data_IF_393887224542
#
_entry.id   IF_393887224542
#
_cell.length_a   1.000
_cell.length_b   1.000
_cell.length_c   1.000
_cell.angle_alpha   90.00
_cell.angle_beta   90.00
_cell.angle_gamma   90.00
#
_symmetry.space_group_name_H-M   'P 1'
#
loop_
_entity.id
_entity.type
_entity.pdbx_description
1 polymer ?
#
# COMPACT_ATOMS: atom_id res chain seq x y z
N UNK A 1 7.20 6.18 -7.68
CA UNK A 1 7.89 6.30 -6.28
C UNK A 1 7.03 6.31 -5.87
N UNK A 2 7.50 5.66 -4.04
CA UNK A 2 6.58 5.39 -2.81
C UNK A 2 8.02 6.33 -1.82
N UNK A 3 6.98 7.09 -1.00
CA UNK A 3 7.62 7.65 0.19
C UNK A 3 7.36 7.14 1.65
N UNK A 4 7.91 7.74 2.48
CA UNK A 4 7.83 7.42 4.04
C UNK A 4 6.70 7.91 4.73
N UNK A 5 5.88 7.28 4.85
CA UNK A 5 4.70 7.74 5.86
C UNK A 5 4.47 7.10 7.34
N UNK A 6 4.97 8.49 7.72
CA UNK A 6 4.87 8.62 9.64
C UNK A 6 3.50 8.43 10.00
N UNK A 7 3.31 7.55 11.11
CA UNK A 7 1.76 7.62 11.53
C UNK A 7 1.70 8.86 12.50
N UNK A 8 0.78 9.38 12.51
CA UNK A 8 0.05 10.54 13.47
C UNK A 8 -0.86 9.29 14.30
N UNK A 9 -0.80 9.66 15.89
CA UNK A 9 -1.15 8.22 16.52
C UNK A 9 -2.63 9.13 17.14
N UNK A 10 -3.59 8.66 17.19
CA UNK A 10 -4.89 9.84 18.10
C UNK A 10 -4.59 9.95 19.73
N UNK A 11 -4.14 8.98 20.08
CA UNK A 11 -3.82 8.66 21.44
C UNK A 11 -2.46 8.57 22.43
N UNK A 12 -1.61 8.34 21.52
CA UNK A 12 -0.61 7.29 21.53
C UNK A 12 -0.38 6.39 21.05
N UNK A 13 1.18 5.97 20.80
CA UNK A 13 1.51 4.81 19.68
C UNK A 13 0.17 3.11 20.59
N UNK A 14 -0.30 2.82 19.51
CA UNK A 14 -0.98 1.35 20.46
C UNK A 14 -0.11 0.24 20.61
N UNK A 15 -0.24 -0.37 21.05
CA UNK A 15 0.65 -1.83 21.22
C UNK A 15 0.29 -3.03 21.02
N UNK A 16 -0.95 -2.81 19.92
CA UNK A 16 -1.31 -3.72 18.66
C UNK A 16 -0.81 -3.59 17.61
N UNK A 17 -0.30 -2.91 17.41
CA UNK A 17 0.88 -2.51 16.28
C UNK A 17 2.46 -2.28 16.05
N UNK A 18 2.99 -3.07 16.41
CA UNK A 18 4.45 -3.42 16.55
C UNK A 18 5.15 -2.31 14.37
N UNK A 19 6.29 -2.08 14.97
CA UNK A 19 6.62 -1.32 13.52
C UNK A 19 6.35 -2.24 12.20
N UNK A 20 6.76 -3.59 12.37
CA UNK A 20 6.37 -4.55 11.17
C UNK A 20 4.82 -4.75 10.62
N UNK A 21 3.92 -3.90 11.75
CA UNK A 21 2.44 -4.17 11.37
C UNK A 21 2.15 -2.71 10.70
N UNK A 22 2.56 -1.92 10.62
CA UNK A 22 2.21 -0.60 10.21
C UNK A 22 1.64 -0.51 9.19
N UNK A 23 1.52 -0.91 7.95
CA UNK A 23 1.49 -1.34 6.54
C UNK A 23 -0.18 -1.15 6.48
N UNK A 24 -0.55 -1.99 7.85
CA UNK A 24 -2.23 -2.03 8.58
C UNK A 24 -3.16 -0.80 8.21
N UNK A 25 -2.14 0.03 9.33
CA UNK A 25 -2.57 1.23 9.12
C UNK A 25 -2.28 2.51 8.12
N UNK A 26 -2.08 1.73 6.65
CA UNK A 26 -1.17 2.19 5.53
C UNK A 26 0.05 3.37 5.98
N UNK A 27 0.93 2.86 6.73
CA UNK A 27 1.77 3.57 7.20
C UNK A 27 3.15 2.90 6.56
N UNK A 28 4.56 3.71 6.53
CA UNK A 28 5.96 2.34 6.75
C UNK A 28 6.08 2.10 7.94
N UNK A 29 6.64 0.14 7.18
CA UNK A 29 6.93 -0.66 8.52
C UNK A 29 8.41 -1.13 8.68
N UNK A 30 8.84 -1.50 9.49
CA UNK A 30 9.69 -2.61 9.60
C UNK A 30 9.67 -3.34 8.52
N UNK A 31 10.96 -3.36 8.06
CA UNK A 31 11.16 -3.74 6.59
C UNK A 31 11.14 -3.41 5.23
N UNK A 32 11.03 -2.14 5.03
CA UNK A 32 11.12 -0.91 4.10
C UNK A 32 12.70 -0.85 3.80
N UNK A 33 13.04 -0.88 2.58
CA UNK A 33 14.31 -0.39 2.44
C UNK A 33 14.79 1.16 3.18
N UNK A 34 15.55 0.82 4.28
CA UNK A 34 16.14 2.34 4.72
C UNK A 34 16.92 3.51 3.89
N UNK A 35 17.45 2.93 2.81
CA UNK A 35 17.36 4.22 1.43
C UNK A 35 17.12 3.54 0.19
N UNK A 36 17.57 4.58 -0.68
CA UNK A 36 16.35 5.05 -2.04
C UNK A 36 16.73 3.39 -2.83
N UNK A 37 15.63 2.67 -3.08
CA UNK A 37 15.68 1.60 -3.36
C UNK A 37 14.39 0.79 -4.85
N UNK A 38 15.03 -0.04 -5.14
CA UNK A 38 13.66 -0.84 -5.67
C UNK A 38 13.10 -1.70 -5.14
N UNK A 39 11.73 -1.71 -4.76
CA UNK A 39 10.30 -2.48 -4.46
C UNK A 39 9.54 -2.66 -4.97
N UNK A 40 8.78 -3.63 -4.91
CA UNK A 40 7.46 -4.17 -5.36
C UNK A 40 6.61 -3.59 -6.18
N UNK A 41 5.94 -2.68 -4.72
CA UNK A 41 4.75 -2.00 -4.51
C UNK A 41 5.22 -0.73 -4.06
N UNK A 42 4.11 0.26 -3.97
CA UNK A 42 4.24 1.29 -2.68
C UNK A 42 3.26 1.44 -2.24
N UNK A 43 3.25 2.40 -1.07
CA UNK A 43 1.90 2.85 -0.29
C UNK A 43 1.67 3.88 -0.91
N UNK A 44 0.15 3.37 -0.58
CA UNK A 44 -1.15 4.16 -1.01
C UNK A 44 -1.45 5.99 -1.05
N UNK A 45 -0.69 6.13 0.52
CA UNK A 45 -0.65 6.94 0.88
C UNK A 45 0.56 8.39 0.73
N UNK A 46 1.20 7.90 0.04
CA UNK A 46 2.92 8.38 -0.33
C UNK A 46 3.18 7.73 -1.64
N UNK A 47 2.55 7.80 -2.91
CA UNK A 47 2.99 7.69 -3.63
C UNK A 47 2.68 8.52 -4.93
N UNK A 48 3.35 8.45 -6.15
CA UNK A 48 3.93 9.44 -7.28
C UNK A 48 3.94 8.77 -8.80
N UNK A 49 3.24 8.17 -9.44
CA UNK A 49 2.98 8.29 -10.72
C UNK A 49 3.39 8.56 -12.17
N UNK A 50 4.28 8.44 -13.10
CA UNK A 50 4.28 9.72 -14.27
C UNK A 50 2.91 9.05 -15.08
N UNK A 51 2.26 10.07 -15.32
CA UNK A 51 0.76 9.92 -16.40
C UNK A 51 0.69 9.31 -17.30
N UNK A 52 1.54 9.32 -18.39
CA UNK A 52 1.89 8.54 -19.25
C UNK A 52 1.47 7.06 -19.70
N UNK A 53 2.63 6.66 -18.30
CA UNK A 53 2.68 4.78 -17.80
C UNK A 53 1.40 4.41 -17.29
N UNK A 54 0.84 5.46 -16.51
CA UNK A 54 -0.06 4.88 -15.39
C UNK A 54 -1.52 4.76 -16.37
N UNK A 55 -1.83 5.73 -17.51
CA UNK A 55 -2.69 5.77 -18.30
C UNK A 55 -2.76 4.76 -19.33
N UNK A 56 -1.33 4.57 -20.14
CA UNK A 56 -1.15 3.00 -20.65
C UNK A 56 -1.84 2.14 -19.53
N UNK A 57 -1.83 1.63 -18.80
CA UNK A 57 -2.48 0.73 -18.00
C UNK A 57 -3.91 0.72 -17.69
N UNK A 58 -4.60 2.53 -18.48
CA UNK A 58 -5.93 2.36 -17.99
C UNK A 58 -6.42 3.04 -16.68
N UNK A 59 -5.29 3.51 -16.17
CA UNK A 59 -5.34 3.72 -14.45
C UNK A 59 -5.29 2.82 -13.50
N UNK A 60 -6.08 3.01 -12.19
CA UNK A 60 -6.39 2.08 -11.08
C UNK A 60 -7.51 1.53 -11.28
N UNK A 61 -7.57 0.20 -11.05
CA UNK A 61 -9.11 0.08 -11.36
C UNK A 61 -10.44 0.18 -9.67
N UNK A 62 -10.92 0.44 -10.71
CA UNK A 62 -12.14 1.00 -10.00
C UNK A 62 -12.73 -0.22 -8.77
N UNK A 63 -12.86 -1.27 -9.33
CA UNK A 63 -13.46 -2.34 -8.72
C UNK A 63 -12.58 -2.74 -7.70
N UNK A 64 -10.98 -2.61 -7.76
CA UNK A 64 -10.12 -2.46 -6.39
C UNK A 64 -10.14 -1.79 -5.67
N UNK A 65 -10.71 -1.66 -4.10
CA UNK A 65 -10.34 -0.21 -3.11
C UNK A 65 -11.40 -1.19 -1.93
N UNK A 66 -10.87 0.55 -1.10
CA UNK A 66 -11.89 0.49 -0.17
C UNK A 66 -13.34 0.92 -0.54
N UNK A 67 -14.02 -0.69 -0.22
CA UNK A 67 -15.92 0.16 -0.33
C UNK A 67 -16.69 0.16 0.78
N UNK A 68 -16.79 1.70 1.33
CA UNK A 68 -17.15 2.15 1.90
C UNK A 68 -16.29 1.87 3.75
N UNK A 69 -16.59 0.96 4.66
CA UNK A 69 -15.75 0.51 6.09
C UNK A 69 -15.45 -0.47 5.80
N UNK A 70 -15.19 -1.36 4.39
CA UNK A 70 -14.64 -2.63 4.31
C UNK A 70 -13.16 -2.33 3.66
N UNK A 71 -12.47 -2.50 4.29
CA UNK A 71 -10.80 -2.29 3.93
C UNK A 71 -10.29 -3.14 3.09
N UNK A 72 -11.14 -3.81 1.58
CA UNK A 72 -10.51 -4.03 0.73
C UNK A 72 -9.58 -2.88 0.42
N UNK A 73 -8.29 -3.72 -0.73
CA UNK A 73 -7.11 -2.40 -1.28
C UNK A 73 -6.11 -3.12 -2.12
N UNK A 74 -4.97 -2.55 -2.06
CA UNK A 74 -4.35 -3.58 -3.22
C UNK A 74 -4.39 -2.79 -5.01
N UNK A 75 -5.21 -1.38 -5.01
CA UNK A 75 -5.04 -0.97 -6.39
C UNK A 75 -3.57 -0.47 -6.43
N UNK A 76 -2.83 0.00 -5.61
CA UNK A 76 -1.90 0.62 -6.11
C UNK A 76 -0.37 -0.38 -6.15
N UNK A 77 -0.40 -2.05 -5.82
CA UNK A 77 -0.06 -2.89 -5.95
C UNK A 77 -0.04 -3.73 -7.55
N UNK A 78 -1.82 -3.58 -7.41
CA UNK A 78 -2.02 -4.36 -8.94
C UNK A 78 -1.65 -2.99 -10.14
N UNK A 79 -1.76 -2.12 -9.89
CA UNK A 79 -1.33 -0.83 -10.75
C UNK A 79 0.42 -1.01 -10.90
N UNK A 80 0.58 -1.15 -9.97
CA UNK A 80 2.19 -1.43 -9.95
C UNK A 80 2.82 -2.81 -10.40
N UNK A 81 1.92 -3.99 -10.47
CA UNK A 81 2.33 -5.31 -10.93
C UNK A 81 2.19 -5.04 -12.37
N UNK A 82 1.10 -4.45 -13.14
CA UNK A 82 0.18 -4.23 -14.57
C UNK A 82 1.38 -3.16 -14.88
N UNK A 83 2.14 -2.56 -14.61
CA UNK A 83 3.52 -1.41 -15.12
C UNK A 83 4.34 -2.24 -15.32
N UNK A 84 5.15 -3.31 -14.49
CA UNK A 84 6.00 -4.22 -15.09
C UNK A 84 5.69 -5.31 -15.74
N UNK A 85 4.19 -5.10 -16.22
CA UNK A 85 4.31 -6.43 -17.33
C UNK A 85 3.84 -5.94 -18.29
N UNK A 86 3.79 -4.45 -18.55
CA UNK A 86 3.49 -3.77 -19.96
C UNK A 86 5.07 -3.88 -20.28
N UNK A 87 6.02 -3.28 -19.34
CA UNK A 87 7.16 -2.82 -19.76
C UNK A 87 8.41 -3.44 -18.56
N UNK A 88 9.02 -4.76 -18.81
CA UNK A 88 10.09 -5.19 -17.17
C UNK A 88 11.22 -4.27 -17.21
N UNK A 89 11.92 -3.33 -17.53
CA UNK A 89 12.48 -2.18 -18.06
C UNK A 89 12.05 -1.32 -16.77
N UNK A 90 10.58 -0.57 -16.01
CA UNK A 90 10.30 0.09 -15.39
C UNK A 90 10.95 -0.37 -13.91
N UNK A 91 10.99 0.32 -13.20
CA UNK A 91 11.33 0.35 -12.17
C UNK A 91 10.14 1.08 -11.13
N UNK A 92 9.90 0.72 -10.09
CA UNK A 92 9.25 1.13 -8.46
C UNK A 92 10.27 1.29 -7.57
N UNK A 93 10.17 2.19 -7.55
CA UNK A 93 11.35 3.17 -6.29
C UNK A 93 11.18 3.71 -5.23
N UNK A 94 11.18 2.89 -3.64
CA UNK A 94 11.52 3.50 -2.73
C UNK A 94 11.78 4.74 -2.40
N UNK A 95 11.73 5.84 -1.84
CA UNK A 95 12.55 7.18 -1.70
C UNK A 95 12.15 7.67 -0.63
N UNK A 96 12.61 7.28 0.99
CA UNK A 96 12.60 7.48 2.39
C UNK A 96 12.55 8.96 2.43
N UNK A 97 13.60 9.92 1.87
CA UNK A 97 13.68 11.29 2.17
C UNK A 97 12.33 11.98 1.81
N UNK A 98 11.20 11.46 1.01
CA UNK A 98 9.98 12.31 0.53
C UNK A 98 9.32 11.45 1.52
N UNK A 99 9.03 12.54 2.59
CA UNK A 99 7.67 12.01 3.69
C UNK A 99 6.38 12.91 3.77
N UNK A 100 5.81 11.94 4.29
CA UNK A 100 4.28 11.86 4.57
C UNK A 100 4.13 12.07 6.15
N UNK A 101 3.19 13.01 6.58
CA UNK A 101 2.17 12.70 7.96
C UNK A 101 1.29 11.96 7.62
N UNK A 102 0.51 10.66 8.04
CA UNK A 102 -0.08 10.02 7.67
C UNK A 102 -1.51 9.56 9.61
N UNK A 103 -2.76 10.48 9.30
CA UNK A 103 -3.33 10.50 10.79
C UNK A 103 -3.93 9.07 10.38
N UNK A 104 -3.71 8.67 11.81
CA UNK A 104 -4.45 7.47 12.05
C UNK A 104 -5.30 7.87 12.80
N UNK A 105 -6.94 7.16 12.38
CA UNK A 105 -7.85 7.44 13.32
C UNK A 105 -7.99 6.16 14.29
N UNK A 106 -9.29 6.46 15.44
CA UNK A 106 -8.96 5.97 16.58
C UNK A 106 -9.63 4.69 16.54
N UNK A 107 -10.43 4.36 15.53
CA UNK A 107 -10.88 2.52 15.35
C UNK A 107 -9.63 2.48 14.37
N UNK A 108 -8.26 2.22 14.23
CA UNK A 108 -7.52 1.50 13.46
C UNK A 108 -6.51 1.47 14.27
N UNK A 109 -6.54 1.70 15.22
CA UNK A 109 -5.89 1.25 16.65
C UNK A 109 -6.15 0.25 17.59
N UNK A 110 -7.02 -0.64 16.93
CA UNK A 110 -7.65 -1.67 17.94
C UNK A 110 -7.22 -2.83 17.27
N UNK A 111 -7.41 -4.05 17.88
CA UNK A 111 -6.74 -5.47 17.39
C UNK A 111 -8.09 -6.04 17.08
N UNK A 112 -9.31 -5.45 17.23
CA UNK A 112 -10.54 -5.99 16.00
C UNK A 112 -10.28 -5.27 14.64
N UNK A 113 -9.58 -4.14 14.38
CA UNK A 113 -9.35 -3.63 13.06
C UNK A 113 -7.88 -4.74 12.44
N UNK A 114 -6.85 -4.88 13.66
CA UNK A 114 -5.65 -5.36 13.09
C UNK A 114 -6.05 -6.83 12.37
N UNK A 115 -6.99 -7.59 13.14
CA UNK A 115 -7.58 -8.81 12.52
C UNK A 115 -8.34 -8.81 11.41
N UNK A 116 -8.89 -7.89 10.95
CA UNK A 116 -10.45 -7.49 9.90
C UNK A 116 -9.15 -6.95 8.83
N UNK A 117 -8.65 -6.27 8.81
CA UNK A 117 -7.92 -5.51 8.22
C UNK A 117 -6.60 -6.56 7.40
N UNK A 118 -5.93 -7.19 8.17
CA UNK A 118 -5.68 -8.40 7.45
C UNK A 118 -5.98 -9.91 6.70
N UNK A 119 -7.40 -10.00 7.05
CA UNK A 119 -7.96 -11.16 6.36
C UNK A 119 -8.66 -10.29 5.08
N UNK A 120 -9.21 -8.59 5.43
CA UNK A 120 -9.60 -8.39 3.74
C UNK A 120 -8.13 -8.07 2.72
N UNK A 121 -6.93 -8.09 3.33
CA UNK A 121 -5.41 -7.85 2.53
C UNK A 121 -5.54 -9.32 2.26
N UNK A 122 -5.96 -10.46 2.34
CA UNK A 122 -5.61 -11.86 2.15
C UNK A 122 -6.79 -12.09 0.85
N UNK A 123 -7.98 -11.50 1.27
CA UNK A 123 -8.99 -11.46 0.35
C UNK A 123 -8.36 -10.93 -1.32
N UNK A 124 -8.23 -9.65 -1.10
CA UNK A 124 -7.66 -8.36 -1.80
C UNK A 124 -6.76 -9.31 -2.50
N UNK A 125 -5.31 -10.39 -1.85
CA UNK A 125 -4.28 -10.38 -2.53
C UNK A 125 -4.84 -11.80 -3.56
N UNK A 126 -5.98 -12.70 -2.55
CA UNK A 126 -6.87 -13.61 -3.66
C UNK A 126 -7.20 -12.99 -5.01
N UNK A 127 -8.16 -11.95 -4.96
CA UNK A 127 -8.80 -11.35 -5.77
C UNK A 127 -7.56 -11.23 -7.09
N UNK A 128 -6.69 -10.39 -6.67
CA UNK A 128 -5.59 -10.03 -7.33
C UNK A 128 -5.01 -11.11 -8.80
N UNK A 129 -4.34 -11.90 -7.47
CA UNK A 129 -3.85 -13.21 -8.06
C UNK A 129 -4.88 -13.64 -8.98
N UNK A 130 -5.98 -13.89 -9.02
CA UNK A 130 -6.87 -14.37 -10.27
C UNK A 130 -6.79 -14.02 -11.35
N UNK A 131 -6.56 -12.45 -11.15
CA UNK A 131 -6.58 -11.77 -12.76
C UNK A 131 -5.57 -11.46 -12.81
N UNK A 132 -4.32 -10.93 -12.10
CA UNK A 132 -3.04 -10.44 -13.19
C UNK A 132 -1.77 -11.51 -12.33
N UNK A 133 -1.95 -12.54 -11.50
CA UNK A 133 -0.52 -13.33 -11.09
C UNK A 133 -0.92 -14.54 -12.11
N UNK A 134 -1.15 -14.86 -12.78
CA UNK A 134 -0.88 -16.09 -14.06
C UNK A 134 -0.04 -14.88 -14.83
N UNK A 135 1.29 -15.31 -15.30
CA UNK A 135 2.27 -15.26 -15.91
C UNK A 135 2.53 -16.42 -16.57
#
# INVERSE_FOLDING_TARGET
VGGFAAPIWPAGEPGVLPDELLWIVGCSYRGLPVHAAPVRNVMGCSMAFRRAPLQQIGGFNPDTGRVGAHPIGCEETEACIRLQQVDRTRVVRYEPAARVRHHVSADRTRMAYVAHRSWCEGLSKAAISRTIGRA
#
